data_IF_694827724795
#
_entry.id   IF_694827724795
#
_cell.length_a   1.000
_cell.length_b   1.000
_cell.length_c   1.000
_cell.angle_alpha   90.00
_cell.angle_beta   90.00
_cell.angle_gamma   90.00
#
_symmetry.space_group_name_H-M   'P 1'
#
loop_
_entity.id
_entity.type
_entity.pdbx_description
1 polymer ?
#
# COMPACT_ATOMS: atom_id res chain seq x y z
N UNK A 1 -46.91 -15.69 -25.22
CA UNK A 1 -45.76 -14.57 -24.74
C UNK A 1 -43.84 -14.97 -24.55
N UNK A 2 -43.26 -14.67 -24.94
CA UNK A 2 -42.18 -15.17 -24.71
C UNK A 2 -41.40 -13.53 -23.69
N UNK A 3 -41.71 -13.66 -22.59
CA UNK A 3 -41.39 -12.52 -21.79
C UNK A 3 -39.98 -12.51 -21.30
N UNK A 4 -38.96 -11.87 -22.62
CA UNK A 4 -37.54 -11.68 -22.10
C UNK A 4 -37.41 -10.86 -21.13
N UNK A 5 -37.24 -11.09 -20.08
CA UNK A 5 -36.73 -10.78 -18.66
C UNK A 5 -35.25 -10.31 -19.18
N UNK A 6 -35.12 -9.10 -19.23
CA UNK A 6 -34.11 -8.27 -19.33
C UNK A 6 -33.69 -8.20 -18.07
N UNK A 7 -32.57 -9.15 -17.61
CA UNK A 7 -31.68 -8.83 -16.71
C UNK A 7 -31.41 -7.44 -16.27
N UNK A 8 -31.34 -6.48 -15.43
CA UNK A 8 -31.01 -5.26 -15.03
C UNK A 8 -29.38 -5.51 -15.20
N UNK A 9 -28.83 -5.90 -16.18
CA UNK A 9 -27.29 -5.86 -16.16
C UNK A 9 -26.57 -4.33 -16.06
N UNK A 10 -26.10 -3.94 -15.14
CA UNK A 10 -25.60 -2.66 -15.01
C UNK A 10 -24.41 -2.61 -13.80
N UNK A 11 -23.47 -1.64 -14.43
CA UNK A 11 -22.16 -1.60 -13.10
C UNK A 11 -22.02 -0.40 -12.95
N UNK A 12 -22.64 0.42 -11.71
CA UNK A 12 -22.24 1.98 -11.44
C UNK A 12 -20.93 2.04 -10.37
N UNK A 13 -19.88 2.93 -11.13
CA UNK A 13 -18.81 3.53 -10.00
C UNK A 13 -19.14 5.06 -9.45
N UNK A 14 -19.08 5.15 -8.22
CA UNK A 14 -19.33 6.00 -7.44
C UNK A 14 -17.59 6.64 -6.47
N UNK A 15 -17.26 7.81 -6.69
CA UNK A 15 -16.20 8.14 -6.31
C UNK A 15 -16.18 9.84 -5.81
N UNK A 16 -15.32 9.91 -4.56
CA UNK A 16 -15.12 11.09 -4.27
C UNK A 16 -13.83 11.17 -3.85
N UNK A 17 -13.24 12.25 -3.91
CA UNK A 17 -11.96 12.86 -3.54
C UNK A 17 -11.71 13.85 -2.96
N UNK A 18 -10.59 14.00 -2.04
CA UNK A 18 -10.36 15.09 -1.13
C UNK A 18 -8.84 15.46 -0.72
N UNK A 19 -8.19 16.54 -1.11
CA UNK A 19 -6.80 17.28 -0.86
C UNK A 19 -6.65 18.27 0.25
N UNK A 20 -6.56 17.97 1.41
CA UNK A 20 -5.93 19.21 2.30
C UNK A 20 -4.16 19.48 2.40
N UNK A 21 -3.75 20.68 2.21
CA UNK A 21 -2.42 21.14 2.46
C UNK A 21 -2.29 21.88 3.96
N UNK A 22 -1.63 21.82 4.97
CA UNK A 22 -1.71 22.23 6.04
C UNK A 22 -0.54 22.44 6.38
N UNK A 23 -0.51 24.16 6.19
CA UNK A 23 0.98 24.92 6.02
C UNK A 23 1.69 24.34 4.55
N UNK A 24 3.04 24.54 4.61
CA UNK A 24 3.96 23.85 3.17
C UNK A 24 4.19 22.74 2.95
N UNK A 25 4.44 21.68 4.46
CA UNK A 25 5.09 20.87 4.89
C UNK A 25 4.25 19.68 4.50
N UNK A 26 2.71 19.76 4.97
CA UNK A 26 1.47 18.39 5.15
C UNK A 26 0.55 18.55 4.10
N UNK A 27 0.58 17.14 3.67
CA UNK A 27 -0.23 17.21 2.95
C UNK A 27 -1.35 15.59 3.22
N UNK A 28 -2.58 15.64 3.11
CA UNK A 28 -3.75 14.97 3.57
C UNK A 28 -4.36 14.52 2.12
N UNK A 29 -4.66 13.54 1.69
CA UNK A 29 -5.35 12.90 1.12
C UNK A 29 -6.03 12.07 1.07
N UNK A 30 -7.41 11.66 0.68
CA UNK A 30 -8.48 10.89 0.98
C UNK A 30 -9.39 10.75 -0.34
N UNK A 31 -9.76 9.56 -0.84
CA UNK A 31 -10.49 9.28 -1.77
C UNK A 31 -11.65 7.83 -1.14
N UNK A 32 -13.14 8.11 -1.36
CA UNK A 32 -13.78 6.41 -0.73
C UNK A 32 -14.54 6.50 -2.40
N UNK A 33 -14.70 5.10 -2.95
CA UNK A 33 -15.14 4.72 -4.32
C UNK A 33 -16.66 3.63 -3.35
N UNK A 34 -17.48 3.87 -3.93
CA UNK A 34 -18.46 2.49 -4.12
C UNK A 34 -19.01 2.15 -5.67
N UNK A 35 -19.39 1.03 -5.72
CA UNK A 35 -19.72 0.19 -6.49
C UNK A 35 -20.87 -0.46 -6.83
N UNK A 36 -22.18 -0.36 -7.84
CA UNK A 36 -23.42 -1.09 -7.47
C UNK A 36 -23.15 -2.04 -8.55
N UNK A 37 -23.56 -3.20 -8.79
CA UNK A 37 -23.07 -4.35 -9.57
C UNK A 37 -24.43 -5.02 -8.97
N UNK A 38 -25.55 -5.99 -9.78
CA UNK A 38 -26.48 -6.61 -9.52
C UNK A 38 -25.65 -7.90 -9.08
N UNK A 39 -26.24 -8.32 -8.29
CA UNK A 39 -25.65 -10.24 -7.77
C UNK A 39 -24.73 -9.99 -6.74
N UNK A 40 -24.00 -8.87 -6.38
CA UNK A 40 -22.60 -8.44 -5.77
C UNK A 40 -22.98 -7.11 -4.12
N UNK A 41 -23.89 -7.96 -3.21
CA UNK A 41 -24.26 -7.02 -1.89
C UNK A 41 -23.10 -6.87 -0.95
N UNK A 42 -22.95 -6.21 -0.46
CA UNK A 42 -22.21 -5.57 0.82
C UNK A 42 -20.86 -5.45 0.05
N UNK A 43 -19.98 -5.15 0.95
CA UNK A 43 -17.93 -4.90 1.17
C UNK A 43 -18.20 -4.17 -0.28
N UNK A 44 -18.81 -3.41 -0.93
CA UNK A 44 -18.78 -2.79 -2.31
C UNK A 44 -18.00 -1.66 -2.30
N UNK A 45 -17.24 -1.35 -1.36
CA UNK A 45 -16.59 0.31 -0.96
C UNK A 45 -14.79 -0.07 -1.25
N UNK A 46 -14.44 0.96 -1.47
CA UNK A 46 -13.09 1.26 -1.38
C UNK A 46 -12.67 2.57 -0.59
N UNK A 47 -12.12 3.20 -0.17
CA UNK A 47 -11.05 3.75 0.70
C UNK A 47 -9.65 3.70 0.97
N UNK A 48 -9.11 5.39 0.68
CA UNK A 48 -7.55 5.55 1.48
C UNK A 48 -7.34 6.74 1.71
N UNK A 49 -6.79 6.67 2.84
CA UNK A 49 -6.37 7.89 3.78
C UNK A 49 -4.61 8.05 3.92
N UNK A 50 -4.52 9.15 3.19
CA UNK A 50 -2.87 9.48 3.29
C UNK A 50 -2.48 10.45 3.81
N UNK A 51 -1.36 10.68 4.58
CA UNK A 51 -0.77 11.78 5.22
C UNK A 51 0.48 12.03 5.02
N UNK A 52 1.12 12.81 4.54
CA UNK A 52 2.67 12.88 3.73
C UNK A 52 3.06 14.13 4.69
N UNK A 53 4.27 13.78 5.10
CA UNK A 53 5.03 15.17 5.47
C UNK A 53 6.08 15.62 5.02
N UNK A 54 7.03 16.55 4.22
CA UNK A 54 7.87 16.87 3.70
C UNK A 54 8.83 18.30 4.34
N UNK A 55 10.17 17.94 5.08
CA UNK A 55 10.72 19.09 4.85
C UNK A 55 12.27 18.74 4.56
N UNK A 56 13.14 19.85 4.44
CA UNK A 56 14.43 19.94 4.28
C UNK A 56 15.16 18.59 4.99
N UNK A 57 14.81 18.08 5.93
CA UNK A 57 15.29 17.35 7.01
C UNK A 57 14.64 15.90 7.24
N UNK A 58 13.25 16.11 6.99
CA UNK A 58 12.55 14.82 7.03
C UNK A 58 11.42 14.59 6.08
N UNK A 59 11.06 13.40 5.38
CA UNK A 59 10.30 12.96 5.23
C UNK A 59 9.39 11.81 5.48
N UNK A 60 8.04 12.10 5.87
CA UNK A 60 7.31 10.83 6.30
C UNK A 60 5.98 10.95 5.49
N UNK A 61 5.33 9.36 5.58
CA UNK A 61 4.28 9.32 4.73
C UNK A 61 3.60 7.63 5.76
N UNK A 62 2.12 8.06 5.77
CA UNK A 62 1.43 6.99 6.48
C UNK A 62 -0.02 7.13 5.36
N UNK A 63 -0.37 5.61 5.03
CA UNK A 63 -1.17 5.33 4.34
C UNK A 63 -2.21 4.32 4.84
N UNK A 64 -3.23 4.06 5.01
CA UNK A 64 -4.25 3.24 5.28
C UNK A 64 -5.50 3.38 3.85
N UNK A 65 -5.36 2.12 3.24
CA UNK A 65 -6.42 2.16 2.09
C UNK A 65 -6.98 0.51 2.89
N UNK A 66 -8.56 0.44 2.19
CA UNK A 66 -9.48 -0.90 2.00
C UNK A 66 -9.69 -0.82 1.16
N UNK A 67 -10.16 -2.12 0.30
CA UNK A 67 -11.14 -2.28 -0.84
C UNK A 67 -11.61 -3.78 -0.25
N UNK A 68 -12.94 -3.22 -0.78
CA UNK A 68 -14.44 -4.61 -0.09
C UNK A 68 -13.96 -5.59 -1.33
N UNK A 69 -14.53 -7.04 -0.03
CA UNK A 69 -14.08 -8.04 -1.66
C UNK A 69 -15.37 -7.92 -2.90
N UNK A 70 -16.27 -6.88 -2.70
CA UNK A 70 -17.65 -7.34 -3.72
C UNK A 70 -17.14 -5.97 -4.56
N UNK A 71 -16.36 -5.05 -4.16
CA UNK A 71 -16.13 -3.62 -5.01
C UNK A 71 -15.41 -3.87 -6.60
N UNK A 72 -16.13 -4.05 -7.36
CA UNK A 72 -16.54 -4.41 -8.62
C UNK A 72 -16.18 -3.03 -9.56
N UNK A 73 -14.93 -2.24 -9.99
CA UNK A 73 -15.25 -1.09 -10.84
C UNK A 73 -15.04 -1.44 -11.90
N UNK A 74 -16.12 -1.83 -12.57
CA UNK A 74 -15.41 -2.18 -14.22
C UNK A 74 -15.24 -1.23 -15.33
N UNK A 75 -15.26 -0.18 -14.82
CA UNK A 75 -15.03 1.06 -15.73
C UNK A 75 -13.15 1.23 -15.41
N UNK A 76 -12.56 0.40 -14.53
CA UNK A 76 -11.44 0.56 -14.41
C UNK A 76 -10.59 -0.77 -14.30
N UNK A 77 -9.57 -1.13 -14.02
CA UNK A 77 -8.76 -2.40 -13.94
C UNK A 77 -8.09 -2.13 -12.24
N UNK A 78 -8.43 -3.25 -11.38
CA UNK A 78 -8.42 -3.24 -10.04
C UNK A 78 -7.34 -4.65 -9.86
N UNK A 79 -6.39 -4.01 -9.82
CA UNK A 79 -5.42 -5.71 -9.27
C UNK A 79 -5.55 -6.65 -8.12
N UNK A 80 -6.25 -6.16 -7.22
CA UNK A 80 -6.54 -6.65 -6.28
C UNK A 80 -7.54 -6.61 -5.53
N UNK A 81 -8.41 -7.05 -5.06
CA UNK A 81 -9.72 -6.76 -4.00
C UNK A 81 -9.76 -7.54 -2.83
N UNK A 82 -10.40 -7.34 -2.11
CA UNK A 82 -10.93 -7.90 -0.71
C UNK A 82 -9.44 -7.73 0.46
N UNK A 83 -9.16 -6.61 0.47
CA UNK A 83 -8.17 -6.66 1.04
C UNK A 83 -8.14 -5.18 1.69
N UNK A 84 -7.37 -4.96 3.15
CA UNK A 84 -6.96 -3.57 4.09
C UNK A 84 -5.34 -3.23 4.00
N UNK A 85 -4.94 -2.79 3.51
CA UNK A 85 -3.41 -2.11 3.67
C UNK A 85 -2.84 -0.82 4.62
N UNK A 86 -1.60 -1.13 4.98
CA UNK A 86 -1.60 0.02 5.88
C UNK A 86 0.06 0.15 5.53
N UNK A 87 0.49 1.14 5.10
CA UNK A 87 2.09 1.93 5.12
C UNK A 87 2.05 2.58 5.66
N UNK A 88 3.65 2.46 5.92
CA UNK A 88 4.13 3.81 6.82
C UNK A 88 5.82 3.74 5.73
N UNK A 89 6.12 5.27 6.09
CA UNK A 89 7.55 5.54 5.29
C UNK A 89 8.58 6.73 5.99
N UNK A 90 9.75 6.99 6.71
CA UNK A 90 10.05 7.79 7.07
C UNK A 90 11.84 7.76 6.36
N UNK A 91 12.39 9.27 6.37
CA UNK A 91 13.44 9.56 5.59
C UNK A 91 14.23 10.75 6.16
N UNK A 92 15.44 10.74 6.75
CA UNK A 92 15.82 11.80 7.44
C UNK A 92 17.22 12.28 6.45
N UNK A 93 17.17 13.82 5.87
CA UNK A 93 18.95 13.79 5.41
C UNK A 93 18.98 14.31 6.64
N UNK A 94 20.23 14.50 6.65
CA UNK A 94 21.45 13.77 7.40
C UNK A 94 22.41 14.97 6.24
N UNK A 95 23.27 15.86 6.56
CA UNK A 95 24.28 16.85 6.15
C UNK A 95 25.13 17.47 6.55
N UNK A 96 25.99 16.15 7.12
CA UNK A 96 27.38 16.31 7.99
C UNK A 96 28.09 17.49 7.32
N UNK A 97 29.07 18.85 8.47
CA UNK A 97 29.58 19.73 8.06
C UNK A 97 31.20 19.12 8.08
N UNK A 98 32.21 18.96 7.12
CA UNK A 98 33.47 18.86 6.75
C UNK A 98 33.96 16.81 7.61
N UNK A 99 32.76 16.21 6.76
CA UNK A 99 32.93 14.56 6.75
C UNK A 99 33.46 13.85 5.94
N UNK A 100 34.66 13.75 6.00
CA UNK A 100 35.26 13.14 4.25
C UNK A 100 34.85 13.46 3.09
N UNK A 101 34.07 14.40 3.00
CA UNK A 101 33.69 15.21 1.81
C UNK A 101 31.89 14.06 1.21
N UNK A 102 31.55 13.93 2.85
CA UNK A 102 30.36 13.59 2.63
C UNK A 102 29.01 14.46 2.51
N UNK A 103 28.45 14.61 1.74
CA UNK A 103 27.76 15.47 1.22
C UNK A 103 25.87 15.06 1.90
N UNK A 104 25.81 14.31 2.48
CA UNK A 104 24.30 13.68 2.55
C UNK A 104 24.65 12.18 3.25
N UNK A 105 23.68 11.99 4.35
CA UNK A 105 23.28 10.47 4.44
C UNK A 105 21.52 10.52 4.47
N UNK A 106 21.04 9.33 4.16
CA UNK A 106 19.66 9.39 4.31
C UNK A 106 19.30 7.77 4.79
N UNK A 107 19.32 7.56 5.98
CA UNK A 107 18.63 6.83 7.02
C UNK A 107 17.53 6.54 6.29
N UNK A 108 16.30 5.64 6.14
CA UNK A 108 15.05 5.62 6.08
C UNK A 108 14.59 3.91 5.95
N UNK A 109 13.33 4.17 6.31
CA UNK A 109 12.37 2.89 5.96
C UNK A 109 11.16 3.14 5.64
N UNK A 110 10.42 1.79 5.16
CA UNK A 110 9.21 1.51 4.46
C UNK A 110 8.06 0.39 4.97
N UNK A 111 7.83 0.01 5.12
CA UNK A 111 7.14 -0.58 6.06
C UNK A 111 5.46 -0.60 5.13
N UNK A 112 4.87 -2.11 4.45
CA UNK A 112 3.24 -2.19 3.84
C UNK A 112 3.02 -3.28 4.41
N UNK A 113 1.42 -3.57 4.65
CA UNK A 113 1.54 -5.16 5.18
C UNK A 113 -0.17 -5.15 4.89
N UNK A 114 -0.33 -6.17 4.47
CA UNK A 114 -1.95 -6.49 4.11
C UNK A 114 -2.35 -7.62 4.34
N UNK A 115 -3.95 -7.17 5.02
CA UNK A 115 -4.41 -7.99 5.61
C UNK A 115 -5.78 -8.32 4.72
N UNK A 116 -6.63 -9.84 4.94
CA UNK A 116 -7.78 -9.94 4.57
C UNK A 116 -8.66 -9.12 5.85
N UNK A 117 -9.98 -9.82 5.19
CA UNK A 117 -11.34 -9.56 6.48
C UNK A 117 -11.32 -10.04 7.47
N UNK A 118 -10.77 -11.01 7.48
CA UNK A 118 -10.35 -12.31 8.66
C UNK A 118 -9.34 -11.80 9.70
N UNK A 119 -8.71 -10.90 9.42
CA UNK A 119 -7.39 -10.32 10.16
C UNK A 119 -6.31 -11.57 9.99
N UNK A 120 -6.11 -11.83 9.11
CA UNK A 120 -5.15 -12.43 8.41
C UNK A 120 -4.09 -11.96 7.68
N UNK A 121 -3.24 -11.96 8.20
CA UNK A 121 -1.79 -11.04 7.29
C UNK A 121 -1.30 -12.40 6.16
N UNK A 122 -1.67 -11.27 5.08
CA UNK A 122 -1.32 -12.10 4.08
C UNK A 122 -0.09 -11.94 3.47
N UNK A 123 0.49 -10.60 3.86
CA UNK A 123 2.03 -10.16 3.42
C UNK A 123 2.10 -9.13 3.96
N UNK A 124 3.75 -8.99 4.27
CA UNK A 124 4.32 -7.91 4.72
C UNK A 124 5.57 -7.73 3.94
N UNK A 125 5.98 -6.20 4.18
CA UNK A 125 7.44 -5.78 3.36
C UNK A 125 8.07 -4.46 4.32
N UNK A 126 9.28 -5.09 4.61
CA UNK A 126 9.75 -3.89 5.21
C UNK A 126 11.14 -3.39 4.96
N UNK A 127 11.45 -2.45 4.48
CA UNK A 127 12.88 -2.27 3.83
C UNK A 127 13.40 -1.38 5.03
N UNK A 128 14.44 -1.41 5.12
CA UNK A 128 15.90 -0.75 5.88
C UNK A 128 17.13 -0.31 4.92
N UNK A 129 16.95 1.03 4.84
CA UNK A 129 17.77 1.44 4.06
C UNK A 129 19.18 2.56 4.77
N UNK A 130 20.05 2.69 3.93
CA UNK A 130 20.87 3.95 4.61
C UNK A 130 21.87 4.76 3.13
N UNK A 131 21.43 5.15 2.59
CA UNK A 131 21.88 6.22 1.20
C UNK A 131 22.80 7.05 1.96
N UNK A 132 24.29 7.05 1.07
CA UNK A 132 25.73 7.93 1.81
C UNK A 132 26.51 8.57 0.63
N UNK A 133 26.06 9.80 0.29
CA UNK A 133 27.04 10.55 -1.15
C UNK A 133 27.69 11.39 -1.03
N UNK A 134 28.58 11.38 -1.61
CA UNK A 134 29.74 12.05 -1.42
C UNK A 134 30.03 13.27 -2.66
N UNK A 135 30.28 14.50 -1.89
CA UNK A 135 30.35 15.78 -3.23
C UNK A 135 31.54 15.37 -4.48
N UNK A 136 32.32 13.84 -4.76
CA UNK A 136 32.65 13.73 -5.75
C UNK A 136 31.84 12.48 -6.87
N UNK A 137 30.58 12.80 -6.27
CA UNK A 137 29.78 11.80 -6.75
C UNK A 137 29.67 10.54 -6.34
N UNK A 138 30.05 9.91 -5.81
CA UNK A 138 29.96 8.83 -5.23
C UNK A 138 28.74 8.32 -4.08
N UNK A 139 28.39 7.23 -4.36
CA UNK A 139 27.27 6.70 -4.00
C UNK A 139 27.53 5.63 -2.71
N UNK A 140 26.62 4.97 -1.81
CA UNK A 140 26.92 3.64 -1.39
C UNK A 140 25.57 3.41 -0.55
N UNK A 141 24.70 2.49 -0.99
CA UNK A 141 23.52 2.29 -0.64
C UNK A 141 23.35 0.29 0.16
N UNK A 142 23.14 0.91 1.35
CA UNK A 142 23.31 -0.38 2.29
C UNK A 142 21.72 -0.53 2.49
N UNK A 143 20.81 -2.06 2.44
CA UNK A 143 19.70 -1.81 2.28
C UNK A 143 19.41 -3.58 3.02
N UNK A 144 18.33 -3.95 3.78
CA UNK A 144 18.06 -4.73 4.37
C UNK A 144 16.52 -5.22 4.15
N UNK A 145 15.92 -5.99 3.89
CA UNK A 145 14.71 -6.26 3.12
C UNK A 145 14.10 -7.62 4.18
N UNK A 146 13.07 -7.56 4.98
CA UNK A 146 12.38 -8.33 5.36
C UNK A 146 10.55 -8.59 4.56
N UNK A 147 10.74 -9.73 3.76
CA UNK A 147 9.74 -10.49 3.52
C UNK A 147 8.79 -11.20 4.27
N UNK A 148 7.55 -11.17 4.29
CA UNK A 148 6.45 -12.10 5.45
C UNK A 148 5.23 -12.18 3.91
N UNK A 149 5.10 -13.76 3.76
CA UNK A 149 4.10 -14.16 3.31
C UNK A 149 3.25 -15.20 4.23
N UNK A 150 1.92 -15.32 4.42
CA UNK A 150 0.91 -15.64 5.37
C UNK A 150 0.73 -16.97 4.32
N UNK A 151 0.73 -18.25 4.60
CA UNK A 151 0.23 -19.27 4.39
C UNK A 151 -1.14 -19.56 5.08
N UNK A 152 -2.50 -19.81 4.14
CA UNK A 152 -3.63 -19.91 5.10
C UNK A 152 -3.64 -21.41 5.00
N UNK A 153 -3.50 -21.96 4.01
CA UNK A 153 -3.80 -23.83 3.93
C UNK A 153 -2.39 -24.29 3.66
N UNK A 154 -2.19 -25.27 4.25
CA UNK A 154 -0.87 -26.43 3.95
C UNK A 154 -1.08 -26.41 2.41
N UNK A 155 0.01 -26.15 1.90
CA UNK A 155 0.15 -26.99 0.71
C UNK A 155 1.21 -27.88 0.32
N UNK A 156 1.39 -28.68 -0.41
CA UNK A 156 2.40 -29.89 -1.62
C UNK A 156 3.65 -28.72 -2.07
N UNK A 157 4.96 -29.11 -1.72
CA UNK A 157 5.46 -28.46 -3.01
C UNK A 157 6.03 -29.34 -3.52
N UNK A 158 6.41 -30.24 -3.05
CA UNK A 158 6.90 -31.32 -3.91
C UNK A 158 6.45 -33.21 -3.31
N UNK A 159 6.38 -34.22 -3.59
CA UNK A 159 6.02 -35.32 -2.94
C UNK A 159 6.63 -35.46 -1.58
N UNK A 160 5.37 -35.54 -0.54
CA UNK A 160 5.76 -35.49 0.72
C UNK A 160 6.52 -34.20 1.48
N UNK A 161 6.46 -33.27 0.88
CA UNK A 161 7.37 -31.61 1.33
C UNK A 161 6.14 -30.73 1.42
N UNK A 162 5.33 -30.58 2.72
CA UNK A 162 4.31 -29.91 2.68
C UNK A 162 4.89 -28.86 3.84
N UNK A 163 4.09 -27.41 3.05
CA UNK A 163 4.28 -26.02 3.41
C UNK A 163 3.30 -26.01 4.57
N UNK A 164 2.85 -25.53 5.97
CA UNK A 164 2.41 -25.68 7.01
C UNK A 164 1.85 -24.24 7.18
N UNK A 165 0.45 -23.74 7.30
CA UNK A 165 -0.19 -22.15 7.48
C UNK A 165 0.47 -22.30 9.04
N UNK A 166 0.75 -20.19 8.64
CA UNK A 166 1.09 -19.76 9.09
C UNK A 166 1.57 -18.15 8.83
N UNK A 167 1.92 -17.32 9.42
CA UNK A 167 2.19 -16.10 8.69
C UNK A 167 4.13 -15.68 9.72
#
# INVERSE_FOLDING_TARGET
SFGLSKSDDHNRAYGVDARLGIGEKTLISAWAAKTDTPTLDGDDHAYSLKANFDSAEWSHGIEYTEVGENFNPEVGFLSREGYRKFATNSLKRIRPQDFYGLMEIRPHYSYRAYWDFDDFKETSFLHLDVHWEWQNGYELHTGYNIFTDGIKEAFDIVDDVWVQPGT
#
